data_IF_013973430526
#
_entry.id   IF_013973430526
#
_cell.length_a   1.000
_cell.length_b   1.000
_cell.length_c   1.000
_cell.angle_alpha   90.00
_cell.angle_beta   90.00
_cell.angle_gamma   90.00
#
_symmetry.space_group_name_H-M   'P 1'
#
loop_
_entity.id
_entity.type
_entity.pdbx_description
1 polymer ?
#
# COMPACT_ATOMS: atom_id res chain seq x y z
N UNK A 1 -15.17 -10.38 12.89
CA UNK A 1 -14.70 -9.84 11.97
C UNK A 1 -15.47 -9.23 10.78
N UNK A 2 -16.55 -7.57 10.61
CA UNK A 2 -16.99 -7.53 9.71
C UNK A 2 -16.68 -7.74 8.63
N UNK A 3 -17.95 -8.11 7.55
CA UNK A 3 -17.49 -8.94 6.51
C UNK A 3 -16.68 -7.56 5.39
N UNK A 4 -17.32 -6.59 5.64
CA UNK A 4 -16.24 -5.51 4.86
C UNK A 4 -14.83 -5.87 4.70
N UNK A 5 -14.35 -5.72 6.26
CA UNK A 5 -13.17 -5.73 6.65
C UNK A 5 -12.28 -7.07 6.25
N UNK A 6 -12.75 -8.05 6.62
CA UNK A 6 -12.47 -9.19 6.28
C UNK A 6 -12.25 -9.58 4.74
N UNK A 7 -12.88 -9.17 3.54
CA UNK A 7 -13.04 -8.57 1.94
C UNK A 7 -11.85 -7.68 2.02
N UNK A 8 -11.77 -6.40 2.75
CA UNK A 8 -10.64 -5.99 1.97
C UNK A 8 -9.25 -5.97 2.87
N UNK A 9 -8.89 -6.93 3.78
CA UNK A 9 -7.94 -8.03 4.00
C UNK A 9 -7.47 -8.52 2.69
N UNK A 10 -8.86 -9.36 2.41
CA UNK A 10 -8.21 -10.56 1.44
C UNK A 10 -8.19 -9.90 0.01
N UNK A 11 -8.20 -8.77 -0.16
CA UNK A 11 -8.01 -7.67 -0.92
C UNK A 11 -6.48 -7.20 -1.36
N UNK A 12 -6.27 -6.50 0.12
CA UNK A 12 -4.80 -6.22 0.43
C UNK A 12 -3.60 -7.47 0.19
N UNK A 13 -3.80 -8.72 0.98
CA UNK A 13 -3.03 -9.88 0.93
C UNK A 13 -3.03 -10.25 -0.75
N UNK A 14 -3.59 -10.11 -1.73
CA UNK A 14 -3.71 -10.25 -3.13
C UNK A 14 -3.09 -8.77 -3.46
N UNK A 15 -3.21 -7.80 -3.46
CA UNK A 15 -2.35 -6.77 -4.33
C UNK A 15 -0.97 -7.01 -3.74
N UNK A 16 -0.57 -7.68 -2.14
CA UNK A 16 0.49 -7.71 -1.96
C UNK A 16 1.25 -9.11 -2.84
N UNK A 17 0.19 -9.90 -3.06
CA UNK A 17 0.61 -10.87 -3.73
C UNK A 17 0.98 -10.61 -5.42
N UNK A 18 0.26 -9.64 -6.09
CA UNK A 18 0.20 -9.05 -7.15
C UNK A 18 2.00 -8.15 -7.13
N UNK A 19 1.89 -7.58 -6.22
CA UNK A 19 3.78 -6.50 -5.84
C UNK A 19 4.54 -7.56 -5.72
N UNK A 20 4.77 -8.81 -5.09
CA UNK A 20 5.87 -9.46 -4.76
C UNK A 20 6.09 -9.85 -6.45
N UNK A 21 5.06 -10.51 -6.89
CA UNK A 21 4.57 -10.97 -8.49
C UNK A 21 5.98 -9.84 -9.49
N UNK A 22 5.75 -8.60 -9.57
CA UNK A 22 6.13 -7.57 -10.05
C UNK A 22 7.53 -7.45 -9.65
N UNK A 23 7.71 -7.51 -8.87
CA UNK A 23 9.57 -7.70 -8.42
C UNK A 23 10.12 -8.61 -8.89
N UNK A 24 9.43 -9.95 -8.77
CA UNK A 24 10.12 -11.14 -9.02
C UNK A 24 10.61 -10.89 -10.82
N UNK A 25 9.40 -10.19 -11.54
CA UNK A 25 9.14 -9.91 -13.30
C UNK A 25 10.41 -8.59 -13.39
N UNK A 26 10.34 -7.85 -11.95
CA UNK A 26 11.14 -6.52 -12.49
C UNK A 26 12.95 -6.91 -12.32
N UNK A 27 12.85 -7.79 -11.21
CA UNK A 27 14.42 -8.27 -11.06
C UNK A 27 14.89 -9.53 -11.70
N UNK A 28 13.97 -9.87 -12.37
CA UNK A 28 14.28 -11.11 -13.29
C UNK A 28 15.19 -12.51 -12.59
N UNK A 29 15.30 -12.52 -11.09
CA UNK A 29 15.84 -13.39 -10.16
C UNK A 29 15.58 -13.73 -8.57
N UNK A 30 14.90 -14.57 -8.44
CA UNK A 30 14.39 -14.76 -6.99
C UNK A 30 15.41 -14.30 -6.29
N UNK A 31 16.58 -14.52 -6.31
CA UNK A 31 18.11 -14.25 -5.38
C UNK A 31 18.09 -12.88 -4.71
N UNK A 32 17.71 -12.17 -5.69
CA UNK A 32 18.08 -10.29 -5.99
C UNK A 32 16.14 -10.00 -5.14
N UNK A 33 15.21 -10.54 -5.36
CA UNK A 33 14.26 -10.34 -4.42
C UNK A 33 14.47 -10.68 -3.15
N UNK A 34 14.41 -11.99 -2.52
CA UNK A 34 15.07 -12.14 -1.82
C UNK A 34 15.73 -11.23 -0.55
N UNK A 35 16.93 -10.84 -1.72
CA UNK A 35 18.21 -10.14 -0.81
C UNK A 35 17.13 -9.16 -0.53
N UNK A 36 16.66 -7.97 -1.46
CA UNK A 36 15.59 -6.46 -1.43
C UNK A 36 14.52 -7.12 0.29
N UNK A 37 13.83 -7.97 0.23
CA UNK A 37 12.91 -8.20 1.53
C UNK A 37 13.57 -8.65 2.76
N UNK A 38 15.04 -9.07 2.76
CA UNK A 38 15.92 -9.38 3.60
C UNK A 38 16.49 -7.91 3.98
N UNK A 39 17.00 -7.19 3.25
CA UNK A 39 17.60 -5.91 3.61
C UNK A 39 16.51 -4.95 4.06
N UNK A 40 15.70 -4.99 3.98
CA UNK A 40 14.45 -3.70 4.35
C UNK A 40 12.92 -3.94 5.06
N UNK A 41 13.28 -5.39 5.97
CA UNK A 41 12.29 -6.17 6.88
C UNK A 41 11.85 -5.30 7.89
N UNK A 42 12.25 -4.32 8.00
CA UNK A 42 11.20 -3.66 9.18
C UNK A 42 10.65 -2.02 8.14
N UNK A 43 11.08 -1.87 7.57
CA UNK A 43 10.28 -0.75 6.51
C UNK A 43 9.23 -1.64 5.82
N UNK A 44 9.42 -3.08 5.14
CA UNK A 44 8.57 -3.73 4.49
C UNK A 44 7.22 -3.99 5.26
N UNK A 45 7.61 -4.51 6.75
CA UNK A 45 6.86 -5.16 7.92
C UNK A 45 5.77 -3.77 8.17
N UNK A 46 6.46 -2.72 9.01
CA UNK A 46 5.81 -1.94 9.08
C UNK A 46 4.45 -1.14 7.99
N UNK A 47 5.32 -1.09 6.65
CA UNK A 47 4.27 -0.80 5.43
C UNK A 47 3.46 -1.60 5.45
N UNK A 48 3.52 -3.17 5.45
CA UNK A 48 2.34 -4.13 5.65
C UNK A 48 1.30 -3.43 6.46
N UNK A 49 1.93 -3.81 7.77
CA UNK A 49 1.22 -3.51 9.27
C UNK A 49 -0.12 -1.89 9.10
N UNK A 50 1.13 -1.23 8.43
CA UNK A 50 0.00 0.27 7.95
C UNK A 50 -1.48 -0.13 7.07
N UNK A 51 -0.80 -0.98 5.93
CA UNK A 51 -1.70 -1.07 5.02
C UNK A 51 -3.02 -2.21 6.03
N UNK A 52 -2.89 -2.85 6.82
CA UNK A 52 -3.96 -3.79 7.18
C UNK A 52 -4.68 -2.63 8.46
N UNK A 53 -3.52 -2.10 8.85
CA UNK A 53 -4.06 -1.05 10.60
C UNK A 53 -5.48 -0.36 9.54
N UNK A 54 -4.91 0.49 8.57
CA UNK A 54 -5.56 1.96 7.91
C UNK A 54 -6.85 0.85 7.00
N UNK A 55 -6.77 -0.43 6.66
CA UNK A 55 -7.33 -1.45 5.83
C UNK A 55 -8.94 -1.31 7.12
N UNK A 56 -8.74 -1.83 7.71
CA UNK A 56 -9.76 -2.31 9.38
C UNK A 56 -10.51 -0.50 9.29
N UNK A 57 -10.23 0.48 9.54
CA UNK A 57 -11.01 1.50 9.54
C UNK A 57 -11.52 2.24 8.33
N UNK A 58 -10.94 1.99 6.94
CA UNK A 58 -11.11 2.59 5.32
C UNK A 58 -12.09 1.81 5.31
N UNK A 59 -12.14 0.36 5.31
CA UNK A 59 -13.33 -0.24 5.21
C UNK A 59 -14.04 -0.67 5.77
N UNK A 60 -14.16 0.08 7.35
CA UNK A 60 -15.39 0.34 7.80
C UNK A 60 -16.28 2.37 7.31
N UNK A 61 -15.47 2.96 6.63
CA UNK A 61 -16.04 3.84 6.50
C UNK A 61 -16.57 3.58 4.74
N UNK A 62 -16.03 2.84 3.85
CA UNK A 62 -16.35 2.27 2.79
C UNK A 62 -17.92 2.15 3.15
N UNK A 63 -17.86 0.84 3.76
CA UNK A 63 -19.00 0.33 3.96
C UNK A 63 -20.14 1.61 4.59
N UNK A 64 -19.41 2.44 5.28
CA UNK A 64 -20.50 3.30 5.74
C UNK A 64 -21.52 4.18 4.84
N UNK A 65 -20.49 4.59 3.42
CA UNK A 65 -20.55 5.21 2.89
C UNK A 65 -21.34 4.58 1.53
N UNK A 66 -21.26 3.53 1.48
CA UNK A 66 -21.61 2.12 0.27
C UNK A 66 -23.39 1.75 0.67
N UNK A 67 -23.36 2.03 2.18
CA UNK A 67 -24.39 0.99 2.38
C UNK A 67 -26.02 2.37 2.07
N UNK A 68 -25.63 3.69 2.35
CA UNK A 68 -26.38 5.00 2.51
C UNK A 68 -26.14 5.60 0.76
N UNK A 69 -25.30 4.94 -0.07
CA UNK A 69 -25.32 5.58 -1.61
C UNK A 69 -24.93 4.48 -2.16
N UNK A 70 -25.52 3.38 -2.50
CA UNK A 70 -25.20 1.99 -3.10
C UNK A 70 -24.49 2.26 -4.61
N UNK A 71 -24.88 3.08 -5.03
CA UNK A 71 -24.40 3.67 -6.82
C UNK A 71 -22.47 4.37 -6.76
N UNK A 72 -22.24 4.44 -5.57
CA UNK A 72 -21.34 4.89 -5.65
C UNK A 72 -19.97 4.39 -5.03
N UNK A 73 -20.42 2.77 -5.10
CA UNK A 73 -19.73 1.43 -4.48
C UNK A 73 -18.20 1.38 -5.14
N UNK A 74 -18.13 1.31 -6.20
CA UNK A 74 -17.10 1.35 -7.30
C UNK A 74 -16.51 2.48 -6.76
N UNK A 75 -16.63 3.83 -6.97
CA UNK A 75 -15.67 4.74 -6.78
C UNK A 75 -15.27 4.67 -5.48
N UNK A 76 -16.12 4.58 -4.70
CA UNK A 76 -15.43 4.44 -3.08
C UNK A 76 -14.74 3.36 -2.67
N UNK A 77 -14.90 2.19 -3.71
CA UNK A 77 -13.79 1.04 -3.13
C UNK A 77 -12.40 1.33 -3.89
N UNK A 78 -12.28 2.08 -4.94
CA UNK A 78 -11.08 2.58 -5.34
C UNK A 78 -10.74 3.20 -4.85
N UNK A 79 -11.45 4.79 -4.24
CA UNK A 79 -10.59 5.50 -3.56
C UNK A 79 -10.25 5.15 -1.91
N UNK A 80 -11.03 4.49 -1.56
CA UNK A 80 -10.88 3.64 -0.50
C UNK A 80 -9.04 2.41 -0.50
N UNK A 81 -8.87 1.92 -1.36
CA UNK A 81 -8.18 1.00 -1.99
C UNK A 81 -6.39 2.18 -1.75
N UNK A 82 -6.52 3.03 -2.59
CA UNK A 82 -5.60 4.10 -2.55
C UNK A 82 -5.59 4.19 -1.52
N UNK A 83 -5.76 5.25 -0.44
CA UNK A 83 -5.71 5.69 0.55
C UNK A 83 -5.71 4.53 1.58
N UNK A 84 -5.61 3.16 1.59
CA UNK A 84 -5.14 2.69 2.23
C UNK A 84 -3.11 2.21 1.45
N UNK A 85 -3.86 1.82 0.54
CA UNK A 85 -1.91 1.95 -0.37
C UNK A 85 -0.98 3.62 0.26
N UNK A 86 -1.61 4.63 0.39
CA UNK A 86 -0.84 5.52 0.36
C UNK A 86 -0.68 5.68 2.04
N UNK A 87 -1.43 5.29 2.71
CA UNK A 87 -0.98 5.19 4.40
C UNK A 87 -0.15 3.85 4.22
N UNK A 88 0.04 2.85 3.72
CA UNK A 88 0.87 1.82 3.54
C UNK A 88 2.19 2.37 3.42
N UNK A 89 2.72 3.00 1.89
CA UNK A 89 3.88 3.96 1.35
C UNK A 89 4.14 4.46 2.49
N UNK A 90 3.42 5.90 3.20
CA UNK A 90 3.86 6.51 3.68
C UNK A 90 3.99 6.09 5.66
N UNK A 91 3.50 4.61 5.81
CA UNK A 91 4.53 4.03 7.26
C UNK A 91 5.80 3.50 6.85
N UNK A 92 5.92 2.55 5.48
CA UNK A 92 7.08 1.91 4.96
C UNK A 92 7.99 3.02 5.10
N UNK A 93 7.75 4.32 4.05
CA UNK A 93 9.08 5.31 3.92
C UNK A 93 9.27 5.97 5.34
N UNK A 94 8.44 6.43 6.15
CA UNK A 94 8.70 6.72 7.09
C UNK A 94 9.91 6.42 8.08
N UNK A 95 9.83 4.61 8.18
CA UNK A 95 10.74 3.87 8.70
C UNK A 95 12.02 3.86 8.01
N UNK A 96 11.98 3.69 6.17
CA UNK A 96 13.44 3.87 5.98
C UNK A 96 13.66 5.35 6.08
N UNK A 97 12.93 6.52 5.88
CA UNK A 97 13.94 7.56 6.37
C UNK A 97 14.19 7.59 7.88
N UNK A 98 14.06 6.95 8.56
CA UNK A 98 14.69 7.00 10.16
C UNK A 98 15.86 6.20 9.82
N UNK A 99 15.55 4.74 9.27
CA UNK A 99 16.64 3.96 9.58
C UNK A 99 18.00 4.37 8.38
N UNK A 100 17.46 4.80 7.34
CA UNK A 100 18.57 5.04 6.02
C UNK A 100 18.65 6.85 5.86
N UNK A 101 17.80 7.31 6.16
CA UNK A 101 17.80 8.54 5.78
C UNK A 101 17.99 10.11 6.69
N UNK A 102 17.52 9.38 8.04
CA UNK A 102 18.60 10.10 8.78
C UNK A 102 19.93 10.48 9.17
N UNK A 103 20.50 8.74 9.28
CA UNK A 103 21.73 8.70 8.94
C UNK A 103 22.77 9.07 7.53
N UNK A 104 22.03 9.36 6.34
CA UNK A 104 22.73 9.83 5.37
C UNK A 104 22.66 11.68 5.57
N UNK A 105 21.66 12.39 6.05
CA UNK A 105 22.05 13.90 6.35
C UNK A 105 22.71 14.16 7.46
N UNK A 106 23.04 13.30 8.37
CA UNK A 106 24.14 13.51 9.22
C UNK A 106 25.66 12.97 8.56
N UNK A 107 25.76 12.43 7.73
CA UNK A 107 26.89 12.56 6.79
C UNK A 107 27.04 13.99 5.62
N UNK A 108 25.96 14.81 6.20
CA UNK A 108 26.20 16.09 4.54
C UNK A 108 25.28 15.91 3.67
N UNK A 109 24.99 14.69 3.50
CA UNK A 109 23.77 14.42 2.31
C UNK A 109 22.59 15.74 2.51
N UNK A 110 22.40 16.13 1.28
CA UNK A 110 21.16 17.24 0.95
C UNK A 110 19.82 16.56 1.62
N UNK A 111 19.13 17.46 2.49
CA UNK A 111 17.38 17.11 3.26
C UNK A 111 17.14 16.80 1.49
N UNK A 112 16.61 17.61 1.15
CA UNK A 112 15.94 17.57 0.00
C UNK A 112 16.21 16.33 -0.87
N UNK A 113 17.32 16.06 -1.22
CA UNK A 113 17.45 14.14 -2.10
C UNK A 113 16.74 13.45 -1.08
N UNK A 114 17.38 13.42 0.32
CA UNK A 114 16.75 12.17 1.38
C UNK A 114 15.69 12.64 0.53
N UNK A 115 14.87 13.47 1.58
CA UNK A 115 13.11 13.26 1.02
C UNK A 115 12.99 12.49 0.24
N UNK A 116 13.50 13.28 -1.21
CA UNK A 116 13.14 12.66 -2.37
C UNK A 116 13.35 11.34 -2.29
N UNK A 117 14.66 10.76 -1.82
CA UNK A 117 14.95 9.21 -1.90
C UNK A 117 13.44 8.43 -1.32
N UNK A 118 13.45 8.75 -0.61
CA UNK A 118 12.77 8.15 1.31
C UNK A 118 10.88 7.93 0.84
N UNK A 119 10.66 9.38 0.59
CA UNK A 119 9.20 9.65 0.26
C UNK A 119 8.74 9.50 -1.22
N UNK A 120 9.54 10.65 -2.36
CA UNK A 120 8.68 10.47 -3.37
C UNK A 120 8.90 9.54 -4.54
N UNK A 121 10.43 8.96 -4.41
CA UNK A 121 10.58 8.11 -4.93
C UNK A 121 9.58 7.01 -5.11
N UNK A 122 9.52 6.56 -3.59
CA UNK A 122 8.56 5.05 -3.11
C UNK A 122 7.50 5.75 -3.56
N UNK A 123 6.84 6.27 -3.46
CA UNK A 123 5.40 6.69 -3.36
C UNK A 123 5.10 6.51 -4.94
N UNK A 124 5.99 7.39 -5.74
CA UNK A 124 5.78 7.15 -7.17
C UNK A 124 5.95 6.12 -8.18
N UNK A 125 6.90 5.19 -7.37
CA UNK A 125 6.64 4.11 -8.31
C UNK A 125 5.71 2.95 -7.60
N UNK A 126 5.17 3.20 -6.48
CA UNK A 126 4.62 2.32 -5.91
C UNK A 126 3.09 2.94 -5.81
N UNK A 127 2.51 3.97 -6.00
CA UNK A 127 1.17 4.19 -6.62
C UNK A 127 1.54 4.31 -8.22
N UNK A 128 2.54 4.23 -9.32
CA UNK A 128 2.62 4.24 -10.85
C UNK A 128 2.00 2.52 -11.32
N UNK A 129 2.93 1.97 -10.36
CA UNK A 129 2.70 0.64 -10.92
C UNK A 129 1.48 -0.51 -9.88
N UNK A 130 1.36 0.54 -8.79
CA UNK A 130 0.19 -0.22 -7.96
C UNK A 130 -1.45 0.28 -8.22
N UNK A 131 -1.14 1.54 -8.95
CA UNK A 131 -2.87 2.30 -9.79
C UNK A 131 -3.15 1.20 -10.50
N UNK A 132 -2.94 0.78 -11.46
CA UNK A 132 -3.77 -0.62 -12.34
C UNK A 132 -4.15 -1.03 -11.14
N UNK A 133 -4.04 -2.54 -10.25
CA UNK A 133 -4.49 -3.36 -9.67
C UNK A 133 -4.94 -2.52 -8.62
N UNK A 134 -4.73 -1.90 -8.25
CA UNK A 134 -6.16 -0.82 -7.04
C UNK A 134 -7.00 -0.43 -7.23
N UNK A 135 -6.94 -0.11 -8.86
CA UNK A 135 -8.54 0.08 -9.65
C UNK A 135 -9.24 -0.77 -9.82
N UNK A 136 -8.79 -1.87 -10.43
CA UNK A 136 -9.15 -3.40 -10.54
C UNK A 136 -9.76 -4.14 -9.55
N UNK A 137 -9.38 -3.81 -8.10
CA UNK A 137 -9.36 -4.81 -7.29
C UNK A 137 -10.11 -3.80 -6.01
N UNK A 138 -9.73 -2.30 -6.14
CA UNK A 138 -11.02 -1.65 -5.68
C UNK A 138 -12.17 -1.57 -6.53
N UNK A 139 -12.33 -1.56 -7.27
CA UNK A 139 -13.84 -1.50 -8.09
C UNK A 139 -14.59 -2.95 -7.53
N UNK A 140 -14.03 -4.22 -8.04
CA UNK A 140 -14.81 -5.03 -6.94
C UNK A 140 -14.66 -4.86 -5.80
N UNK A 141 -13.62 -4.57 -4.99
CA UNK A 141 -14.26 -4.67 -3.35
C UNK A 141 -15.24 -3.91 -3.33
N UNK A 142 -15.68 -2.86 -3.47
CA UNK A 142 -16.59 -1.85 -4.05
C UNK A 142 -18.16 -2.49 -4.17
N UNK A 143 -18.00 -3.21 -4.98
CA UNK A 143 -18.67 -4.08 -5.80
C UNK A 143 -19.46 -5.30 -4.50
N UNK A 144 -18.17 -5.79 -3.92
CA UNK A 144 -18.59 -6.50 -3.42
C UNK A 144 -19.05 -6.30 -1.56
N UNK A 145 -18.66 -4.92 -1.41
CA UNK A 145 -18.82 -4.45 -0.24
C UNK A 145 -20.67 -4.08 -0.52
N UNK A 146 -21.53 -3.87 -1.84
CA UNK A 146 -22.59 -3.36 -1.94
C UNK A 146 -23.70 -4.85 -1.66
N UNK A 147 -23.20 -6.17 -2.30
CA UNK A 147 -23.60 -7.10 -1.90
C UNK A 147 -24.10 -7.43 -0.87
N UNK A 148 -22.96 -6.79 0.27
CA UNK A 148 -23.22 -7.50 1.78
C UNK A 148 -24.04 -6.33 2.20
#
# INVERSE_FOLDING_TARGET
MKTPVFLTFGIISINLLIAVTFLLIIFQSPKLVWEFITRMPLNLSIGIIGLYISGKFIAEWMSSIIQKVKYISIPVGILGLFLILIVGIFCGSSVGFIEFGIPEINKGYDINEVINDYYFKPAFWILLFGSIPTIITGGFLGYLIKMN
#
